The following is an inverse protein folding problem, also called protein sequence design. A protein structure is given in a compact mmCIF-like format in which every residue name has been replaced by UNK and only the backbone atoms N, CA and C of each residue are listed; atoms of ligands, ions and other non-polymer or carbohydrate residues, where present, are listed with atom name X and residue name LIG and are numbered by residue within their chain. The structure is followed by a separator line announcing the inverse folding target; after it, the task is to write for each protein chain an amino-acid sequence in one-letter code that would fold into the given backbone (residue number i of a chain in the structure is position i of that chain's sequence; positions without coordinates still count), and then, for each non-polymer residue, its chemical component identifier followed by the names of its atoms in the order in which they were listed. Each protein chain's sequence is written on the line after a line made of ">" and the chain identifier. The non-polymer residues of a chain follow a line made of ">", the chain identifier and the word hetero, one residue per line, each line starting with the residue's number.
data_IF_651236331678
#
_entry.id   IF_651236331678
#
_cell.length_a   1.000
_cell.length_b   1.000
_cell.length_c   1.000
_cell.angle_alpha   90.00
_cell.angle_beta   90.00
_cell.angle_gamma   90.00
#
_symmetry.space_group_name_H-M   'P 1'
#
loop_
_entity.id
_entity.type
_entity.pdbx_description
1 polymer ?
#
# COMPACT_ATOMS: atom_id res chain seq x y z
N UNK A 1 -10.69 -7.73 -26.46
CA UNK A 1 -10.34 -8.61 -25.38
C UNK A 1 -8.78 -9.53 -26.04
N UNK A 2 -8.07 -9.69 -26.86
CA UNK A 2 -7.31 -10.75 -26.89
C UNK A 2 -6.09 -10.04 -26.46
N UNK A 3 -6.01 -8.60 -26.68
CA UNK A 3 -4.84 -7.76 -25.40
C UNK A 3 -4.67 -7.91 -24.38
N UNK A 4 -5.58 -7.87 -23.79
CA UNK A 4 -5.47 -8.61 -21.88
C UNK A 4 -4.84 -9.74 -21.68
N UNK A 5 -5.08 -10.62 -22.82
CA UNK A 5 -4.54 -12.36 -22.36
C UNK A 5 -3.17 -12.39 -22.62
N UNK A 6 -2.63 -11.94 -23.67
CA UNK A 6 -1.23 -11.82 -23.92
C UNK A 6 -0.15 -10.93 -23.05
N UNK A 7 -1.15 -9.76 -22.17
CA UNK A 7 0.02 -9.49 -21.14
C UNK A 7 0.00 -10.36 -19.88
N UNK A 8 -1.13 -10.71 -19.70
CA UNK A 8 -1.29 -11.89 -18.51
C UNK A 8 -0.44 -13.34 -18.45
N UNK A 9 -0.38 -13.44 -20.10
CA UNK A 9 0.92 -14.10 -20.64
C UNK A 9 2.43 -14.00 -20.33
N UNK A 10 2.50 -12.75 -20.76
CA UNK A 10 3.81 -12.11 -20.52
C UNK A 10 4.16 -12.25 -18.84
N UNK A 11 3.50 -11.49 -18.02
CA UNK A 11 3.57 -11.70 -16.90
C UNK A 11 3.47 -13.10 -16.00
N UNK A 12 3.22 -13.88 -16.38
CA UNK A 12 3.26 -15.91 -16.17
C UNK A 12 4.67 -15.76 -16.81
N UNK A 13 5.26 -15.81 -17.37
CA UNK A 13 6.46 -15.89 -18.22
C UNK A 13 7.27 -15.37 -18.01
N UNK A 14 7.66 -14.22 -17.74
CA UNK A 14 8.72 -13.86 -16.80
C UNK A 14 8.93 -14.46 -15.16
N UNK A 15 7.41 -14.31 -13.95
CA UNK A 15 7.05 -14.94 -13.47
C UNK A 15 8.10 -16.53 -13.08
N UNK A 16 7.49 -17.05 -13.96
CA UNK A 16 8.39 -19.12 -14.15
C UNK A 16 10.07 -18.60 -14.53
N UNK A 17 10.47 -17.67 -15.62
CA UNK A 17 11.59 -17.67 -15.49
C UNK A 17 12.73 -17.06 -14.18
N UNK A 18 11.96 -16.35 -13.54
CA UNK A 18 13.20 -15.40 -12.47
C UNK A 18 13.03 -16.94 -11.23
N UNK A 19 11.75 -17.73 -11.07
CA UNK A 19 11.62 -18.96 -10.64
C UNK A 19 12.77 -20.29 -11.02
N UNK A 20 12.94 -20.22 -12.03
CA UNK A 20 13.83 -21.08 -12.74
C UNK A 20 14.97 -20.75 -12.61
N UNK A 21 15.63 -19.10 -12.74
CA UNK A 21 17.00 -19.05 -12.40
C UNK A 21 17.05 -18.65 -10.72
N UNK A 22 16.27 -18.75 -9.95
CA UNK A 22 16.12 -19.42 -8.25
C UNK A 22 16.55 -20.66 -8.02
N UNK A 23 16.86 -21.53 -8.92
CA UNK A 23 17.00 -22.95 -8.86
C UNK A 23 15.54 -23.53 -8.29
N UNK A 24 14.45 -23.55 -8.88
CA UNK A 24 12.90 -23.89 -8.56
C UNK A 24 12.56 -24.84 -9.92
N UNK A 25 12.62 -25.98 -9.64
CA UNK A 25 11.81 -26.73 -10.19
C UNK A 25 10.54 -26.86 -10.21
N UNK A 26 9.73 -26.55 -10.01
CA UNK A 26 8.20 -26.80 -9.37
C UNK A 26 7.34 -25.40 -8.97
N UNK A 27 6.15 -25.10 -8.98
CA UNK A 27 5.03 -23.82 -8.61
C UNK A 27 3.77 -24.67 -8.24
N UNK A 28 3.75 -24.44 -6.54
CA UNK A 28 2.41 -24.66 -6.57
C UNK A 28 0.90 -23.86 -7.37
N UNK A 29 0.23 -24.70 -7.80
CA UNK A 29 -0.64 -24.55 -8.00
C UNK A 29 -2.31 -24.41 -7.32
N UNK A 30 -3.09 -23.57 -7.31
CA UNK A 30 -4.45 -23.58 -6.36
C UNK A 30 -5.29 -25.11 -6.89
N UNK A 31 -5.77 -25.74 -6.15
CA UNK A 31 -6.41 -26.90 -6.45
C UNK A 31 -7.36 -26.29 -7.70
N UNK A 32 -8.13 -27.26 -8.61
CA UNK A 32 -8.27 -26.76 -9.73
C UNK A 32 -8.22 -25.59 -10.64
N UNK A 33 -6.62 -25.38 -10.57
CA UNK A 33 -6.08 -24.27 -11.67
C UNK A 33 -5.63 -25.36 -12.67
N UNK A 34 -5.17 -26.54 -12.63
CA UNK A 34 -4.85 -27.72 -13.42
C UNK A 34 -5.97 -27.89 -14.96
N UNK A 35 -6.99 -27.72 -14.20
CA UNK A 35 -8.45 -28.33 -14.45
C UNK A 35 -8.56 -27.00 -15.64
N UNK A 36 -8.45 -25.49 -15.29
CA UNK A 36 -8.76 -24.56 -15.78
C UNK A 36 -8.26 -24.71 -17.27
N UNK A 37 -6.46 -24.99 -16.81
CA UNK A 37 -5.33 -24.54 -17.69
C UNK A 37 -5.56 -25.91 -18.76
N UNK A 38 -6.05 -26.99 -18.61
CA UNK A 38 -6.63 -28.07 -19.48
C UNK A 38 -7.71 -27.47 -20.09
N UNK A 39 -9.07 -26.83 -20.06
CA UNK A 39 -9.99 -26.52 -20.14
C UNK A 39 -9.74 -25.86 -21.69
N UNK A 40 -8.94 -24.62 -21.48
CA UNK A 40 -8.62 -23.79 -22.54
C UNK A 40 -8.36 -24.94 -23.64
N UNK A 41 -9.29 -24.67 -24.74
CA UNK A 41 -9.07 -25.57 -26.13
C UNK A 41 -8.57 -24.12 -26.84
N UNK A 42 -7.18 -24.02 -27.12
CA UNK A 42 -6.85 -22.90 -27.86
C UNK A 42 -5.31 -22.77 -27.89
N UNK A 43 -4.83 -24.21 -28.51
CA UNK A 43 -3.25 -23.87 -28.98
C UNK A 43 -2.91 -25.19 -28.92
N UNK A 44 -2.88 -25.68 -30.36
CA UNK A 44 -2.10 -26.91 -30.64
C UNK A 44 -1.21 -28.03 -30.07
N UNK A 45 -2.51 -29.06 -30.25
CA UNK A 45 -2.19 -30.65 -29.47
C UNK A 45 -0.61 -30.66 -29.71
N UNK A 46 0.19 -30.98 -30.52
CA UNK A 46 1.54 -31.35 -30.68
C UNK A 46 2.29 -30.70 -29.53
N UNK A 47 1.75 -29.54 -28.65
CA UNK A 47 3.47 -28.76 -27.82
C UNK A 47 2.72 -29.15 -26.79
N UNK A 48 1.24 -29.80 -26.47
CA UNK A 48 0.78 -30.07 -25.21
C UNK A 48 1.52 -31.68 -25.16
N UNK A 49 1.52 -32.48 -26.10
CA UNK A 49 1.93 -33.80 -26.10
C UNK A 49 3.57 -33.88 -25.34
N UNK A 50 4.21 -33.08 -26.29
CA UNK A 50 5.41 -32.90 -26.09
C UNK A 50 6.01 -32.42 -24.46
N UNK A 51 5.30 -31.67 -23.82
CA UNK A 51 5.63 -31.58 -22.37
C UNK A 51 4.94 -32.14 -21.61
N UNK A 52 4.22 -33.16 -21.66
CA UNK A 52 3.69 -34.03 -21.18
C UNK A 52 4.47 -35.51 -21.08
N UNK A 53 5.58 -35.69 -22.50
CA UNK A 53 6.20 -36.95 -22.67
C UNK A 53 6.98 -36.67 -21.66
N UNK A 54 7.81 -35.46 -21.31
CA UNK A 54 8.79 -34.93 -21.06
C UNK A 54 8.79 -34.29 -19.59
N UNK A 55 7.39 -34.80 -18.86
CA UNK A 55 7.18 -34.26 -17.97
C UNK A 55 7.25 -36.19 -17.05
N UNK A 56 6.50 -36.72 -17.87
CA UNK A 56 6.92 -38.51 -17.79
C UNK A 56 7.46 -39.02 -17.54
N UNK A 57 8.55 -38.96 -18.48
CA UNK A 57 9.90 -39.50 -18.24
C UNK A 57 10.93 -39.24 -17.88
N UNK A 58 10.74 -38.13 -16.66
CA UNK A 58 11.06 -37.70 -15.29
C UNK A 58 11.45 -38.66 -14.26
N UNK A 59 12.82 -38.88 -13.44
CA UNK A 59 12.87 -40.04 -12.65
C UNK A 59 11.70 -39.80 -11.16
N UNK A 60 11.03 -40.35 -11.00
CA UNK A 60 10.41 -39.94 -9.49
C UNK A 60 11.19 -40.50 -8.52
N UNK A 61 11.80 -39.52 -8.02
CA UNK A 61 12.37 -40.01 -6.62
C UNK A 61 11.60 -39.93 -5.63
N UNK A 62 11.43 -41.05 -4.90
CA UNK A 62 10.35 -41.25 -3.48
C UNK A 62 10.78 -40.51 -2.42
N UNK A 63 9.73 -39.91 -2.09
CA UNK A 63 10.46 -38.47 -0.96
C UNK A 63 8.85 -39.45 0.31
N UNK A 64 9.60 -39.72 1.47
CA UNK A 64 8.58 -40.05 2.56
C UNK A 64 8.00 -38.99 3.34
N UNK A 65 6.84 -38.88 3.39
CA UNK A 65 6.38 -38.16 4.12
C UNK A 65 7.13 -37.72 5.60
N UNK A 66 7.54 -36.37 5.76
CA UNK A 66 8.14 -36.40 7.30
C UNK A 66 6.98 -36.16 8.07
N UNK A 67 7.63 -36.63 9.85
CA UNK A 67 6.53 -36.76 10.89
C UNK A 67 5.82 -35.53 11.10
N UNK A 68 5.15 -35.34 12.24
CA UNK A 68 4.73 -34.06 12.32
C UNK A 68 5.68 -33.22 13.48
N UNK A 69 6.30 -32.40 13.48
CA UNK A 69 7.20 -31.94 14.31
C UNK A 69 5.67 -30.66 15.08
N UNK A 70 5.81 -31.61 16.39
CA UNK A 70 4.91 -30.38 17.15
C UNK A 70 5.99 -29.31 17.89
N UNK A 71 6.64 -28.20 17.26
CA UNK A 71 7.55 -27.40 17.56
C UNK A 71 6.70 -25.91 17.81
N UNK A 72 6.50 -25.98 19.90
CA UNK A 72 6.44 -24.69 20.23
C UNK A 72 7.48 -23.30 19.56
N UNK A 73 6.93 -22.79 18.75
CA UNK A 73 7.48 -21.19 18.42
C UNK A 73 7.52 -20.50 19.52
N UNK A 74 7.65 -20.07 20.35
CA UNK A 74 8.25 -19.26 21.08
C UNK A 74 8.72 -18.03 19.90
N UNK A 75 7.89 -16.59 20.23
CA UNK A 75 7.94 -15.35 19.64
C UNK A 75 8.70 -14.93 19.55
N UNK A 76 9.05 -14.55 18.18
CA UNK A 76 10.62 -13.98 18.08
C UNK A 76 10.59 -12.62 18.51
N UNK A 77 11.53 -12.42 19.26
CA UNK A 77 12.24 -10.94 19.85
C UNK A 77 12.02 -10.24 18.40
N UNK A 78 10.89 -9.23 19.13
CA UNK A 78 11.08 -7.55 18.23
C UNK A 78 12.42 -7.33 17.65
N UNK A 79 13.41 -8.00 16.65
CA UNK A 79 14.17 -6.99 15.73
C UNK A 79 13.19 -6.17 14.64
N UNK A 80 13.20 -5.03 15.08
CA UNK A 80 12.50 -3.74 14.61
C UNK A 80 13.76 -3.63 13.25
N UNK A 81 13.32 -3.86 12.12
CA UNK A 81 14.19 -3.18 10.66
C UNK A 81 14.82 -1.81 11.34
N UNK A 82 15.97 -1.70 10.95
CA UNK A 82 16.57 -0.54 11.56
C UNK A 82 16.01 0.45 10.57
N UNK A 83 14.98 1.62 10.62
CA UNK A 83 14.46 2.61 10.11
C UNK A 83 15.94 3.08 9.29
N UNK A 84 15.91 3.32 8.08
CA UNK A 84 16.80 4.11 7.40
C UNK A 84 17.18 5.54 8.09
N UNK A 85 18.13 5.64 8.91
CA UNK A 85 18.65 6.75 9.33
C UNK A 85 19.12 7.57 8.10
N UNK A 86 18.43 9.12 8.24
CA UNK A 86 19.32 9.94 7.67
C UNK A 86 18.05 10.80 6.24
N UNK A 87 16.93 10.72 6.76
CA UNK A 87 16.21 11.93 6.20
C UNK A 87 16.37 13.05 6.81
N UNK A 88 17.16 14.31 6.07
CA UNK A 88 17.14 15.43 6.93
C UNK A 88 15.44 15.96 6.98
N UNK A 89 15.56 16.52 7.97
CA UNK A 89 13.68 17.42 8.29
C UNK A 89 14.41 18.67 7.95
N UNK A 90 13.00 19.52 7.42
CA UNK A 90 13.30 20.92 6.88
C UNK A 90 13.16 21.61 8.28
N UNK A 91 13.80 22.48 8.13
CA UNK A 91 13.78 23.87 9.26
C UNK A 91 12.65 24.49 8.32
N UNK A 92 11.99 24.99 9.42
CA UNK A 92 10.19 26.32 8.87
C UNK A 92 10.27 27.06 10.53
N UNK A 93 10.09 27.82 10.24
CA UNK A 93 9.82 29.35 10.46
C UNK A 93 8.30 28.90 11.55
N UNK A 94 7.85 29.79 12.17
CA UNK A 94 6.33 29.76 13.28
C UNK A 94 6.74 29.39 14.68
N UNK A 95 5.91 29.75 14.86
CA UNK A 95 5.42 29.36 16.61
C UNK A 95 4.06 28.32 17.18
N UNK A 96 3.54 28.40 16.17
CA UNK A 96 2.18 27.53 15.78
C UNK A 96 3.09 25.98 15.34
N UNK A 97 2.24 25.00 15.64
CA UNK A 97 2.03 23.67 14.48
C UNK A 97 1.52 24.41 12.94
N UNK A 98 0.59 25.21 13.48
CA UNK A 98 -0.22 25.10 12.20
C UNK A 98 0.43 26.24 11.34
N UNK A 99 1.07 27.02 11.63
CA UNK A 99 2.33 28.19 11.08
C UNK A 99 3.32 27.22 10.24
N UNK A 100 3.71 26.67 11.41
CA UNK A 100 5.09 25.76 10.87
C UNK A 100 4.81 25.04 9.28
N UNK A 101 3.52 24.13 9.49
CA UNK A 101 2.18 23.80 8.12
C UNK A 101 2.63 24.42 7.15
N UNK A 102 2.64 25.61 7.44
CA UNK A 102 2.05 26.59 6.35
C UNK A 102 2.96 26.68 5.73
N UNK A 103 4.29 27.26 6.66
CA UNK A 103 5.70 27.60 6.07
C UNK A 103 6.27 26.43 5.63
N UNK A 104 6.02 24.87 5.56
CA UNK A 104 6.65 23.54 4.99
C UNK A 104 5.85 23.63 3.61
N UNK A 105 5.25 23.81 3.68
CA UNK A 105 3.98 24.33 2.37
C UNK A 105 4.64 24.97 1.06
N UNK A 106 4.68 26.25 2.13
CA UNK A 106 5.16 26.93 1.12
C UNK A 106 6.76 26.74 0.05
N UNK A 107 7.50 25.94 0.88
CA UNK A 107 8.80 25.19 0.85
C UNK A 107 8.63 24.48 0.03
N UNK A 108 7.62 23.60 -0.02
CA UNK A 108 7.32 22.34 -0.39
C UNK A 108 6.64 22.70 -2.33
N UNK A 109 6.10 23.52 -2.17
CA UNK A 109 5.56 23.94 -3.42
C UNK A 109 6.59 24.71 -4.80
N UNK A 110 7.68 24.89 -4.61
CA UNK A 110 8.86 25.04 -5.15
C UNK A 110 10.15 23.62 -5.14
N UNK A 111 9.62 22.61 -4.64
CA UNK A 111 10.63 21.31 -4.29
C UNK A 111 11.93 21.23 -5.35
N UNK A 112 12.77 21.56 -5.05
CA UNK A 112 13.85 21.75 -6.14
C UNK A 112 13.96 20.37 -6.93
N UNK A 113 14.66 19.26 -5.62
CA UNK A 113 14.45 17.81 -5.71
C UNK A 113 13.31 17.08 -6.74
N UNK A 114 12.13 17.36 -5.83
CA UNK A 114 11.22 16.95 -6.98
C UNK A 114 11.04 17.35 -8.35
N UNK A 115 11.29 18.79 -8.74
CA UNK A 115 11.45 19.59 -10.00
C UNK A 115 12.83 19.19 -10.48
N UNK A 116 13.56 18.78 -10.35
CA UNK A 116 14.59 18.38 -11.28
C UNK A 116 15.10 16.67 -11.67
N UNK A 117 13.86 16.00 -11.14
CA UNK A 117 13.62 14.48 -11.58
C UNK A 117 12.59 14.78 -13.14
N UNK A 118 12.13 16.06 -13.86
CA UNK A 118 10.97 15.81 -14.83
C UNK A 118 10.23 14.72 -14.62
N UNK A 119 9.71 13.99 -13.82
CA UNK A 119 8.75 12.81 -14.16
C UNK A 119 7.53 13.38 -13.29
N UNK A 120 7.38 14.34 -12.40
CA UNK A 120 6.62 14.37 -11.53
C UNK A 120 5.46 15.43 -12.17
N UNK A 121 4.04 15.59 -12.29
CA UNK A 121 3.19 16.92 -12.75
C UNK A 121 3.30 18.21 -11.42
N UNK A 122 3.34 19.41 -12.06
CA UNK A 122 3.54 20.40 -11.48
C UNK A 122 2.61 21.32 -10.41
N UNK A 123 1.50 20.49 -10.12
CA UNK A 123 0.65 21.02 -9.40
C UNK A 123 0.75 19.88 -7.95
N UNK A 124 1.45 20.83 -7.13
CA UNK A 124 1.42 20.17 -5.48
C UNK A 124 0.01 20.12 -4.75
N UNK A 125 -0.27 18.64 -3.87
CA UNK A 125 -1.30 18.22 -3.35
C UNK A 125 -0.20 18.15 -2.07
N UNK A 126 -0.32 19.27 -1.20
CA UNK A 126 0.23 19.02 0.39
C UNK A 126 -0.47 17.98 1.18
N UNK A 127 -1.21 18.50 1.91
CA UNK A 127 -2.25 17.50 2.98
C UNK A 127 -3.12 18.44 3.59
N UNK A 128 -4.09 17.75 4.15
CA UNK A 128 -5.62 18.71 4.90
C UNK A 128 -5.51 18.02 6.17
N UNK A 129 -6.40 18.83 7.13
CA UNK A 129 -6.94 18.40 8.08
C UNK A 129 -6.15 19.02 9.73
N UNK A 130 -6.14 18.53 11.06
CA UNK A 130 -5.74 19.45 12.28
C UNK A 130 -4.34 19.21 12.71
N UNK A 131 -3.74 20.51 12.71
CA UNK A 131 -2.34 20.19 12.83
C UNK A 131 -2.31 19.42 14.53
N UNK A 132 -2.74 19.33 15.18
CA UNK A 132 -3.45 18.83 16.50
C UNK A 132 -3.68 16.98 16.38
N UNK A 133 -3.82 16.99 15.05
CA UNK A 133 -4.51 15.36 14.97
C UNK A 133 -4.07 14.25 15.53
N UNK A 134 -4.67 13.61 16.29
CA UNK A 134 -4.02 11.81 17.18
C UNK A 134 -3.68 11.21 15.97
N UNK A 135 -4.51 10.99 14.90
CA UNK A 135 -4.52 10.44 13.63
C UNK A 135 -3.95 11.07 12.92
N UNK A 136 -2.31 10.43 11.75
CA UNK A 136 -2.22 10.62 10.78
C UNK A 136 -2.20 9.90 9.66
N UNK A 137 -2.64 9.84 8.80
CA UNK A 137 -2.83 8.81 7.40
C UNK A 137 -1.93 9.20 6.43
N UNK A 138 -1.08 8.41 5.62
CA UNK A 138 -0.26 9.08 4.82
C UNK A 138 -0.34 7.61 3.65
N UNK A 139 -0.76 7.92 2.56
CA UNK A 139 -1.22 7.51 1.07
C UNK A 139 0.03 7.69 0.20
N UNK A 140 -0.10 7.18 -1.09
CA UNK A 140 0.94 7.00 -2.02
C UNK A 140 1.30 8.38 -2.84
N UNK A 141 0.36 8.84 -3.63
CA UNK A 141 0.75 10.08 -4.27
C UNK A 141 -0.85 10.65 -4.61
N UNK A 142 -0.69 11.71 -5.56
CA UNK A 142 -2.53 11.92 -5.50
C UNK A 142 -2.68 11.83 -7.29
N UNK A 143 -3.93 11.65 -7.36
CA UNK A 143 -4.48 11.41 -8.32
C UNK A 143 -5.10 12.59 -9.42
N UNK A 144 -6.03 12.55 -10.10
CA UNK A 144 -5.97 13.32 -11.36
C UNK A 144 -7.23 14.62 -10.44
N UNK A 145 -8.05 13.94 -9.24
CA UNK A 145 -9.17 14.95 -9.11
C UNK A 145 -8.23 15.42 -7.89
N UNK A 146 -7.64 14.73 -6.94
CA UNK A 146 -6.51 15.92 -6.11
C UNK A 146 -5.49 16.39 -6.68
N UNK A 147 -4.99 16.40 -7.80
CA UNK A 147 -4.35 17.50 -8.43
C UNK A 147 -5.39 18.51 -9.23
N UNK A 148 -6.02 18.26 -9.40
CA UNK A 148 -7.44 19.32 -9.82
C UNK A 148 -7.65 20.58 -8.94
N UNK A 149 -7.90 19.51 -7.37
CA UNK A 149 -8.69 20.31 -6.50
C UNK A 149 -7.37 20.55 -5.30
N UNK A 150 -6.27 20.32 -5.32
CA UNK A 150 -5.07 20.32 -4.43
C UNK A 150 -5.47 19.91 -3.22
N UNK A 151 -6.36 18.92 -3.16
CA UNK A 151 -6.15 18.18 -2.13
C UNK A 151 -6.60 16.57 -1.94
N UNK A 152 -5.87 15.99 -0.78
CA UNK A 152 -5.18 14.72 -0.73
C UNK A 152 -6.26 14.18 -0.99
N UNK A 153 -7.16 12.84 -1.08
CA UNK A 153 -8.10 11.85 -1.44
C UNK A 153 -9.43 12.62 -1.07
N UNK A 154 -9.91 13.44 -2.50
CA UNK A 154 -10.85 13.92 -2.88
C UNK A 154 -11.64 13.22 -3.81
N UNK A 155 -10.72 11.95 -4.55
CA UNK A 155 -10.98 11.08 -6.06
C UNK A 155 -12.24 9.82 -5.20
N UNK A 156 -12.80 9.16 -6.00
CA UNK A 156 -13.23 7.45 -5.46
C UNK A 156 -12.34 6.86 -4.10
N UNK A 157 -11.29 6.87 -4.13
CA UNK A 157 -10.61 6.68 -3.07
C UNK A 157 -10.85 6.92 -1.64
N UNK A 158 -10.24 8.47 -1.98
CA UNK A 158 -10.72 9.50 -1.05
C UNK A 158 -12.11 9.54 -0.60
N UNK A 159 -13.14 9.07 -1.24
CA UNK A 159 -14.78 9.01 -0.53
C UNK A 159 -15.11 7.87 0.05
N UNK A 160 -14.20 6.57 -0.04
CA UNK A 160 -14.13 6.00 0.62
C UNK A 160 -13.26 5.81 1.59
N UNK A 161 -12.04 6.59 1.89
CA UNK A 161 -10.94 7.03 3.01
C UNK A 161 -12.29 7.56 4.21
N UNK A 162 -12.71 8.81 3.80
CA UNK A 162 -13.71 9.64 4.80
C UNK A 162 -14.96 8.51 4.92
N UNK A 163 -15.68 7.31 4.06
CA UNK A 163 -16.59 6.73 5.08
C UNK A 163 -15.95 5.60 5.70
N UNK A 164 -14.61 5.20 5.84
CA UNK A 164 -14.08 4.78 6.85
C UNK A 164 -14.07 5.38 8.26
N UNK A 165 -13.47 6.93 7.91
CA UNK A 165 -13.58 7.63 9.04
C UNK A 165 -14.59 7.72 9.99
N UNK A 166 -16.02 8.40 9.07
CA UNK A 166 -17.29 8.73 9.78
C UNK A 166 -17.72 7.09 10.60
N UNK A 167 -17.45 5.88 9.61
CA UNK A 167 -17.23 4.80 10.81
C UNK A 167 -16.56 4.93 11.81
N UNK A 168 -15.61 5.30 12.29
CA UNK A 168 -14.79 5.45 13.40
C UNK A 168 -15.49 6.71 13.85
N UNK A 169 -16.86 7.00 13.46
CA UNK A 169 -16.25 8.21 14.14
C UNK A 169 -16.19 9.92 14.51
N UNK A 170 -15.29 10.03 12.89
CA UNK A 170 -14.04 11.25 12.96
C UNK A 170 -14.45 12.10 11.48
N UNK A 171 -14.62 13.26 11.76
CA UNK A 171 -14.28 13.87 10.33
C UNK A 171 -12.87 13.79 10.01
N UNK A 172 -12.64 14.45 8.96
CA UNK A 172 -11.53 14.77 7.78
C UNK A 172 -10.90 15.47 8.69
N UNK A 173 -11.46 16.93 9.01
CA UNK A 173 -10.99 18.23 10.02
C UNK A 173 -10.11 17.43 11.04
N UNK A 174 -10.19 16.47 11.79
CA UNK A 174 -9.86 16.05 12.89
C UNK A 174 -8.67 14.74 12.88
N UNK A 175 -8.87 14.66 11.99
CA UNK A 175 -7.53 13.77 11.57
C UNK A 175 -6.33 14.76 10.23
N UNK A 176 -5.55 14.09 10.30
CA UNK A 176 -4.04 14.56 9.79
C UNK A 176 -4.17 14.12 8.05
N UNK A 177 -4.29 13.94 6.99
CA UNK A 177 -4.21 13.45 5.72
C UNK A 177 -3.26 14.02 5.04
N UNK A 178 -2.11 13.13 4.20
CA UNK A 178 -1.54 13.44 3.59
C UNK A 178 -0.98 12.40 2.60
N UNK A 179 0.37 12.49 1.91
CA UNK A 179 1.19 11.33 0.30
C UNK A 179 2.51 11.39 0.68
N UNK A 180 2.71 10.17 0.29
CA UNK A 180 4.55 9.79 0.32
C UNK A 180 5.03 10.72 -0.72
N UNK A 181 4.16 10.77 -2.06
CA UNK A 181 4.57 11.79 -2.81
C UNK A 181 3.68 12.76 -2.69
N UNK A 182 4.06 14.08 -3.09
CA UNK A 182 2.97 15.24 -3.25
C UNK A 182 2.93 16.10 -4.50
N UNK A 183 3.60 15.35 -5.08
CA UNK A 183 2.82 15.45 -6.64
C UNK A 183 2.25 14.22 -7.49
N UNK A 184 1.61 14.20 -8.43
CA UNK A 184 1.28 13.19 -9.54
C UNK A 184 1.85 12.96 -10.26
N UNK A 185 2.64 11.53 -9.81
CA UNK A 185 3.43 11.10 -10.99
C UNK A 185 2.74 11.40 -12.58
N UNK A 186 3.95 11.94 -13.32
CA UNK A 186 3.66 12.05 -15.10
C UNK A 186 3.40 10.47 -15.51
N UNK A 187 2.91 10.71 -16.68
CA UNK A 187 2.69 9.67 -17.75
C UNK A 187 3.60 10.13 -18.97
N UNK A 188 4.29 9.10 -19.80
CA UNK A 188 3.81 9.34 -21.38
C UNK A 188 3.20 10.47 -21.86
N UNK A 189 3.08 11.32 -22.98
CA UNK A 189 1.66 11.59 -23.39
C UNK A 189 0.64 12.27 -22.71
N UNK A 190 -0.49 12.03 -23.04
CA UNK A 190 -1.60 12.81 -22.33
C UNK A 190 -2.54 11.96 -21.78
N UNK A 191 -1.91 12.28 -20.04
CA UNK A 191 -2.51 11.50 -19.40
C UNK A 191 -3.83 11.43 -18.53
N UNK A 192 -4.35 12.46 -19.11
CA UNK A 192 -5.82 12.49 -18.35
C UNK A 192 -6.00 11.98 -17.10
N UNK A 193 -6.77 11.21 -17.02
CA UNK A 193 -7.26 10.71 -15.41
C UNK A 193 -6.04 9.51 -15.09
N UNK A 194 -5.51 9.15 -15.59
CA UNK A 194 -4.19 8.18 -15.27
C UNK A 194 -3.89 8.58 -14.75
N UNK A 195 -3.34 7.17 -13.92
CA UNK A 195 -2.28 6.78 -12.56
C UNK A 195 -1.27 6.52 -12.60
N UNK A 196 -0.49 6.20 -12.13
CA UNK A 196 0.83 5.64 -11.74
C UNK A 196 1.63 5.94 -10.44
N UNK A 197 2.03 4.44 -9.43
CA UNK A 197 2.82 4.72 -8.46
C UNK A 197 3.89 5.67 -8.77
N UNK A 198 4.36 6.42 -7.54
CA UNK A 198 5.78 6.85 -7.69
C UNK A 198 7.00 6.09 -7.87
N UNK A 199 7.80 6.38 -8.43
CA UNK A 199 9.18 6.16 -8.19
C UNK A 199 10.13 5.77 -6.44
N UNK A 200 10.85 5.12 -6.57
CA UNK A 200 11.65 5.55 -5.64
C UNK A 200 12.56 6.85 -5.22
N UNK A 201 13.09 7.08 -6.57
CA UNK A 201 13.18 9.04 -6.73
C UNK A 201 12.22 10.12 -5.96
N UNK A 202 11.15 9.71 -7.04
CA UNK A 202 10.08 10.45 -6.43
C UNK A 202 9.70 10.64 -5.21
N UNK A 203 9.35 9.48 -4.32
CA UNK A 203 9.18 9.36 -3.51
C UNK A 203 10.22 9.49 -2.46
N UNK A 204 11.62 9.71 -2.39
CA UNK A 204 12.78 10.08 -2.19
C UNK A 204 13.09 11.36 -1.87
N UNK A 205 12.70 12.39 -3.14
CA UNK A 205 12.35 13.40 -3.27
C UNK A 205 11.16 14.26 -2.41
N UNK A 206 10.45 13.66 -1.91
CA UNK A 206 9.05 14.07 -1.35
C UNK A 206 9.17 13.13 0.34
N UNK A 207 10.12 12.64 0.47
CA UNK A 207 10.18 12.07 1.91
C UNK A 207 10.57 13.18 3.23
N UNK A 208 11.47 14.19 2.68
CA UNK A 208 11.66 15.79 4.06
C UNK A 208 11.14 16.06 4.44
N UNK A 209 9.71 16.24 3.27
CA UNK A 209 8.43 17.02 3.70
C UNK A 209 7.35 16.47 4.50
N UNK A 210 7.14 15.31 4.35
CA UNK A 210 6.41 14.34 5.11
C UNK A 210 6.78 13.88 6.28
N UNK A 211 8.45 13.43 6.53
CA UNK A 211 8.82 13.48 7.79
C UNK A 211 8.82 14.70 8.76
N UNK A 212 8.95 15.71 8.09
CA UNK A 212 8.92 16.99 8.88
C UNK A 212 7.35 17.15 9.20
N UNK A 213 6.27 16.74 8.17
CA UNK A 213 4.73 16.81 8.84
C UNK A 213 4.59 16.34 9.94
N UNK A 214 5.38 14.52 9.80
CA UNK A 214 5.47 13.66 11.48
C UNK A 214 5.75 14.58 12.52
N UNK A 215 6.95 14.83 12.63
CA UNK A 215 7.96 15.88 13.34
C UNK A 215 6.86 17.06 13.41
N UNK A 216 6.33 17.38 13.34
CA UNK A 216 5.48 18.81 13.55
C UNK A 216 4.53 18.40 14.04
N UNK A 217 3.27 17.62 13.78
CA UNK A 217 2.06 17.38 14.34
C UNK A 217 2.26 16.05 15.45
N UNK A 218 3.52 15.36 15.48
CA UNK A 218 3.89 14.22 16.62
C UNK A 218 2.50 13.41 16.92
N UNK A 219 1.81 13.00 16.02
CA UNK A 219 0.72 12.01 16.45
C UNK A 219 0.43 10.97 17.50
N UNK A 220 -0.61 10.90 17.18
CA UNK A 220 -0.60 9.22 18.37
C UNK A 220 -0.36 7.80 17.97
N UNK A 221 -0.60 7.94 16.34
CA UNK A 221 -0.95 6.83 15.66
C UNK A 221 -0.48 7.21 14.19
N UNK A 222 -0.23 6.57 13.80
CA UNK A 222 0.15 7.18 11.90
C UNK A 222 -0.74 5.57 10.92
N UNK A 223 -0.95 5.89 10.06
CA UNK A 223 -2.17 5.08 9.11
C UNK A 223 -1.52 5.13 8.00
N UNK A 224 -0.62 3.73 7.40
CA UNK A 224 -0.48 3.75 6.58
C UNK A 224 -0.98 3.06 5.23
N UNK A 225 -1.39 4.03 4.31
CA UNK A 225 -2.12 3.54 3.65
C UNK A 225 -1.68 2.29 2.59
N UNK A 226 -1.59 1.41 2.34
CA UNK A 226 -0.79 0.75 1.00
C UNK A 226 0.43 0.98 1.22
N UNK A 227 1.03 -0.27 -0.16
CA UNK A 227 2.81 -0.31 0.09
C UNK A 227 3.44 0.41 -0.38
N UNK A 228 2.74 1.38 -0.90
CA UNK A 228 4.20 2.77 -1.36
C UNK A 228 4.16 3.90 -0.13
N UNK A 229 2.97 3.45 0.82
CA UNK A 229 3.33 4.42 1.95
C UNK A 229 4.45 3.93 2.69
N UNK A 230 3.90 1.87 2.99
CA UNK A 230 4.73 1.37 3.82
C UNK A 230 6.35 1.37 3.36
N UNK A 231 6.56 1.77 1.30
CA UNK A 231 7.83 1.63 1.31
C UNK A 231 8.48 3.20 1.94
N UNK A 232 7.86 3.70 1.42
CA UNK A 232 7.80 5.31 2.08
C UNK A 232 8.41 5.67 3.09
N UNK A 233 7.74 5.68 4.15
CA UNK A 233 8.17 5.24 5.28
C UNK A 233 9.05 4.71 6.07
N UNK A 234 9.82 4.04 5.22
CA UNK A 234 10.54 2.48 5.83
C UNK A 234 10.24 1.62 6.71
N UNK A 235 9.00 1.26 6.43
CA UNK A 235 8.28 -0.21 7.16
C UNK A 235 8.83 -1.13 6.60
N UNK A 236 8.31 -1.25 4.96
CA UNK A 236 8.74 -2.33 4.08
C UNK A 236 7.81 -2.91 3.29
N UNK A 237 8.09 -3.87 1.95
CA UNK A 237 7.52 -4.18 1.73
C UNK A 237 6.02 -5.09 1.86
N UNK A 238 4.72 -5.39 1.17
CA UNK A 238 3.86 -6.14 1.00
C UNK A 238 2.83 -5.87 2.23
N UNK A 239 2.22 -5.24 1.30
CA UNK A 239 1.02 -5.07 2.18
C UNK A 239 0.13 -6.09 2.81
N UNK A 240 0.43 -7.51 2.64
CA UNK A 240 -0.45 -8.42 2.92
C UNK A 240 -0.36 -9.11 3.96
N UNK A 241 0.92 -9.03 4.07
CA UNK A 241 2.04 -9.52 5.47
C UNK A 241 1.95 -8.74 6.36
N UNK A 242 1.93 -7.49 6.47
CA UNK A 242 2.23 -6.30 7.20
C UNK A 242 1.46 -5.67 7.68
N UNK A 243 0.23 -5.87 6.80
CA UNK A 243 -0.99 -4.93 7.72
C UNK A 243 -1.76 -5.59 9.02
N UNK A 244 -2.44 -4.87 9.70
CA UNK A 244 -2.84 -5.29 11.53
C UNK A 244 -1.97 -5.40 12.18
N UNK A 245 -0.81 -5.26 12.22
CA UNK A 245 0.64 -5.13 13.04
C UNK A 245 0.93 -3.67 13.50
N UNK A 246 1.42 -3.52 14.09
CA UNK A 246 2.13 -1.81 14.51
C UNK A 246 3.58 -1.78 14.15
N UNK A 247 4.27 -0.74 13.33
CA UNK A 247 5.26 -0.47 13.10
C UNK A 247 5.96 0.90 14.34
N UNK A 248 7.02 1.27 13.83
CA UNK A 248 7.29 2.53 14.26
C UNK A 248 8.14 2.94 13.40
N UNK A 249 7.56 4.44 13.32
CA UNK A 249 7.88 5.78 12.10
C UNK A 249 8.56 6.93 13.46
N UNK A 250 9.44 7.10 13.46
CA UNK A 250 9.92 8.47 13.76
C UNK A 250 10.11 8.40 16.23
N UNK A 251 9.75 7.04 16.42
CA UNK A 251 9.47 6.19 17.85
C UNK A 251 7.87 6.35 17.39
N UNK A 252 6.93 6.98 16.71
CA UNK A 252 5.62 6.63 16.69
C UNK A 252 5.08 5.50 16.15
N UNK A 253 3.97 4.76 16.63
CA UNK A 253 3.38 3.54 16.06
C UNK A 253 2.16 3.87 14.92
N UNK A 254 3.12 3.00 14.29
CA UNK A 254 2.64 2.67 12.59
C UNK A 254 1.43 1.81 12.19
N UNK A 255 0.34 1.72 11.83
CA UNK A 255 -0.18 0.91 11.81
C UNK A 255 -0.18 0.92 10.05
N UNK A 256 -0.06 -0.66 9.54
CA UNK A 256 0.01 -0.92 8.26
C UNK A 256 -1.60 -1.45 7.91
N UNK A 257 -2.38 -0.88 6.83
CA UNK A 257 -3.37 -1.47 6.32
C UNK A 257 -3.86 -0.90 4.73
N UNK A 258 -4.25 -1.32 4.13
CA UNK A 258 -5.18 -1.33 2.63
C UNK A 258 -5.26 0.11 2.53
N UNK A 259 -4.45 0.24 0.50
CA UNK A 259 -5.06 1.42 0.43
C UNK A 259 -6.30 1.36 -0.15
N UNK A 260 -7.11 3.13 -0.05
CA UNK A 260 -8.89 2.67 -0.30
C UNK A 260 -9.39 2.41 -2.20
N UNK A 261 -8.38 2.37 -2.73
CA UNK A 261 -8.32 2.25 -4.29
C UNK A 261 -8.32 0.24 -4.06
N UNK A 262 -7.69 0.00 -3.29
CA UNK A 262 -7.73 -1.61 -2.87
C UNK A 262 -8.91 -2.06 -2.72
N UNK A 263 -9.50 -1.49 -2.03
CA UNK A 263 -10.98 -1.56 -1.43
C UNK A 263 -11.96 -1.50 -2.32
N UNK A 264 -11.86 -0.63 -3.30
CA UNK A 264 -12.78 -0.77 -4.49
C UNK A 264 -12.65 -1.01 -5.49
N UNK A 265 -11.31 -1.74 -5.73
CA UNK A 265 -11.41 -3.01 -6.59
C UNK A 265 -11.67 -4.19 -6.17
N UNK A 266 -11.49 -4.63 -4.66
CA UNK A 266 -12.03 -5.62 -4.41
C UNK A 266 -13.80 -5.98 -4.43
N UNK A 267 -14.26 -4.61 -3.69
CA UNK A 267 -16.18 -4.37 -3.74
C UNK A 267 -16.57 -4.90 -5.30
N UNK A 268 -15.89 -4.26 -6.27
CA UNK A 268 -16.14 -4.93 -7.80
C UNK A 268 -16.08 -6.61 -8.21
N UNK A 269 -15.62 -7.16 -7.29
CA UNK A 269 -14.90 -8.84 -7.30
C UNK A 269 -16.48 -9.43 -6.90
N UNK A 270 -16.67 -10.87 -7.47
CA UNK A 270 -18.12 -11.54 -7.26
C UNK A 270 -18.37 -11.68 -5.53
N UNK A 271 -17.23 -11.49 -4.92
CA UNK A 271 -17.09 -11.23 -3.20
C UNK A 271 -17.54 -10.17 -2.40
N UNK A 272 -17.50 -9.43 -3.03
CA UNK A 272 -18.37 -7.71 -2.61
C UNK A 272 -17.36 -7.22 -1.68
N UNK A 273 -15.95 -7.49 -1.74
CA UNK A 273 -14.82 -7.22 -0.83
C UNK A 273 -15.56 -7.28 0.30
N UNK A 274 -16.01 -7.79 1.11
CA UNK A 274 -16.16 -8.31 2.22
C UNK A 274 -15.07 -8.29 3.33
N UNK A 275 -14.29 -9.28 3.01
CA UNK A 275 -12.68 -9.80 3.11
C UNK A 275 -12.26 -8.51 3.33
N UNK A 276 -11.64 -7.99 2.59
CA UNK A 276 -10.86 -6.33 2.45
C UNK A 276 -11.35 -5.28 3.11
N UNK A 277 -12.85 -5.20 3.48
CA UNK A 277 -13.55 -4.32 4.29
C UNK A 277 -13.42 -4.14 5.71
N UNK A 278 -13.62 -5.70 5.95
CA UNK A 278 -13.38 -6.56 7.74
C UNK A 278 -12.38 -6.55 8.06
N UNK A 279 -11.29 -6.64 7.07
CA UNK A 279 -9.63 -6.49 7.62
C UNK A 279 -9.25 -4.78 7.72
N UNK A 280 -9.39 -4.13 6.79
CA UNK A 280 -9.47 -3.00 7.02
C UNK A 280 -10.46 -2.75 8.38
N UNK A 281 -11.26 -2.44 8.85
CA UNK A 281 -12.12 -2.22 9.68
C UNK A 281 -11.69 -2.70 10.90
N UNK A 282 -11.20 -4.08 11.18
CA UNK A 282 -10.41 -4.76 12.08
C UNK A 282 -9.08 -3.79 12.35
N UNK A 283 -8.11 -3.37 11.49
CA UNK A 283 -7.49 -2.43 11.55
C UNK A 283 -7.34 -1.22 12.12
N UNK A 284 -8.65 -0.69 11.62
CA UNK A 284 -8.92 0.86 11.97
C UNK A 284 -9.40 0.66 13.96
N UNK A 285 -10.01 -0.32 14.37
CA UNK A 285 -10.22 -0.63 15.69
C UNK A 285 -8.72 -0.26 16.54
N UNK A 286 -8.13 -1.14 15.82
CA UNK A 286 -6.23 -1.13 16.89
C UNK A 286 -6.10 0.19 16.46
N UNK A 287 -6.62 0.90 15.46
CA UNK A 287 -5.79 2.32 15.47
C UNK A 287 -6.14 3.21 16.86
N UNK A 288 -7.65 3.15 16.51
CA UNK A 288 -8.53 3.85 17.64
C UNK A 288 -8.25 3.78 18.66
N UNK A 289 -8.30 2.28 19.44
CA UNK A 289 -7.66 2.20 20.76
C UNK A 289 -6.03 2.78 21.19
N UNK A 290 -5.34 2.45 20.10
CA UNK A 290 -4.04 3.29 19.97
C UNK A 290 -3.73 4.42 19.81
N UNK A 291 -4.88 5.25 19.73
CA UNK A 291 -4.73 6.86 19.69
C UNK A 291 -6.18 7.05 20.94
N UNK A 292 -6.75 6.08 21.57
CA UNK A 292 -7.47 6.54 22.95
C UNK A 292 -8.24 6.79 22.35
N UNK A 293 -9.19 6.56 21.26
CA UNK A 293 -10.85 7.01 20.70
C UNK A 293 -11.40 6.47 21.75
N UNK A 294 -12.71 6.58 21.91
CA UNK A 294 -14.01 5.61 22.31
C UNK A 294 -14.49 4.82 21.22
N UNK A 295 -14.50 3.43 21.94
CA UNK A 295 -15.00 2.45 20.75
C UNK A 295 -16.46 1.70 21.05
N UNK A 296 -17.49 2.22 20.33
CA UNK A 296 -18.35 2.02 20.76
C UNK A 296 -19.06 0.04 20.62
N UNK A 297 -20.07 -0.53 20.88
CA UNK A 297 -20.16 -1.70 20.73
C UNK A 297 -20.25 -2.19 19.64
N UNK A 298 -20.95 -1.25 19.09
CA UNK A 298 -21.90 -1.40 17.34
C UNK A 298 -20.54 -1.71 16.79
N UNK A 299 -19.40 -0.48 16.68
CA UNK A 299 -18.58 -0.25 15.99
C UNK A 299 -17.59 -1.35 16.48
N UNK A 300 -17.22 -2.23 17.52
CA UNK A 300 -16.72 -3.94 17.65
C UNK A 300 -17.47 -4.99 17.06
N UNK A 301 -18.68 -4.40 16.63
CA UNK A 301 -19.82 -6.09 16.11
C UNK A 301 -19.73 -5.30 14.87
N UNK A 302 -19.40 -4.25 14.24
CA UNK A 302 -19.81 -3.97 12.87
C UNK A 302 -19.41 -5.30 11.52
N UNK A 303 -18.87 -6.15 11.25
CA UNK A 303 -18.52 -7.31 10.85
C UNK A 303 -18.55 -8.64 11.84
N UNK A 304 -19.19 -8.25 13.13
CA UNK A 304 -19.73 -9.49 13.86
C UNK A 304 -21.48 -10.13 13.49
N UNK A 305 -21.24 -10.96 12.73
CA UNK A 305 -22.92 -11.54 12.49
C UNK A 305 -23.59 -11.83 14.07
#
# INVERSE_FOLDING_TARGET
>A
MLFMTLQAAGMLKTYLEQRQTAGQTHVGLRPGTLERLCSFKGATTARVEEVRRKVEAAPRESVRPPAPVVGIFEAPATTSPRARAGTRLIEVSGSTKAEKLAALAAVAESSPEARALGTLRETMVFAVGSPDAQIMLIGEAPGFEEERQREPFVGPAGQKLTGILKAMGLDRSEVYISNICKFRPALEGSQGTANRAPSDAEMAACLPYVMTEISIIQPRVIVALGGVACKGLGIGEGVMRLRGRFYEVQGIPAMVTYHPSYILREEKLAGGGIRAKRECWEDMLKVMEKAGLPISEKQRGFFRK
#
